data_IF_582762016934
#
_entry.id   IF_582762016934
#
_cell.length_a   1.000
_cell.length_b   1.000
_cell.length_c   1.000
_cell.angle_alpha   90.00
_cell.angle_beta   90.00
_cell.angle_gamma   90.00
#
_symmetry.space_group_name_H-M   'P 1'
#
loop_
_entity.id
_entity.type
_entity.pdbx_description
1 polymer ?
#
# COMPACT_ATOMS: atom_id res chain seq x y z
N UNK A 1 3.07 -5.49 44.60
CA UNK A 1 3.71 -5.20 43.36
C UNK A 1 5.62 -5.90 43.52
N UNK A 2 5.77 -7.35 42.79
CA UNK A 2 7.33 -7.64 43.10
C UNK A 2 8.43 -6.91 41.91
N UNK A 3 8.94 -6.22 42.25
CA UNK A 3 9.62 -5.90 40.81
C UNK A 3 10.89 -7.25 40.80
N UNK A 4 11.00 -7.99 39.93
CA UNK A 4 12.16 -8.67 39.47
C UNK A 4 13.12 -7.97 38.78
N UNK A 5 14.30 -7.82 39.60
CA UNK A 5 15.55 -7.41 38.28
C UNK A 5 16.23 -7.98 38.08
N UNK A 6 16.47 -8.39 37.11
CA UNK A 6 17.58 -9.40 36.38
C UNK A 6 18.76 -9.04 36.51
N UNK A 7 19.60 -10.03 36.45
CA UNK A 7 21.16 -9.24 36.43
C UNK A 7 21.82 -8.25 35.47
N UNK A 8 20.77 -8.36 34.24
CA UNK A 8 21.36 -7.61 32.87
C UNK A 8 19.92 -6.38 33.02
N UNK A 9 19.78 -5.85 34.38
CA UNK A 9 19.08 -4.40 34.29
C UNK A 9 17.48 -4.30 33.33
N UNK A 10 17.14 -5.63 33.17
CA UNK A 10 15.67 -5.64 32.37
C UNK A 10 14.83 -6.16 33.83
N UNK A 11 13.58 -5.25 34.03
CA UNK A 11 13.06 -4.98 34.66
C UNK A 11 11.50 -5.92 34.48
N UNK A 12 11.28 -6.74 35.31
CA UNK A 12 10.02 -7.79 35.05
C UNK A 12 8.94 -6.79 36.20
N UNK A 13 7.69 -6.89 35.65
CA UNK A 13 6.59 -6.70 36.24
C UNK A 13 5.27 -7.53 36.25
N UNK A 14 5.15 -8.29 36.94
CA UNK A 14 3.78 -9.43 36.75
C UNK A 14 2.23 -8.10 36.80
N UNK A 15 1.92 -8.53 36.51
CA UNK A 15 0.46 -7.77 35.64
C UNK A 15 -0.69 -8.42 37.61
N UNK A 16 -1.59 -7.58 37.55
CA UNK A 16 -2.71 -7.86 37.72
C UNK A 16 -3.87 -8.75 37.31
N UNK A 17 -3.76 -9.98 37.12
CA UNK A 17 -4.19 -11.21 36.10
C UNK A 17 -3.71 -11.86 35.64
N UNK A 18 -2.18 -12.66 35.71
CA UNK A 18 -1.18 -13.63 35.47
C UNK A 18 -0.44 -13.01 34.39
N UNK A 19 -0.47 -11.92 33.69
CA UNK A 19 0.25 -10.81 32.07
C UNK A 19 1.63 -10.29 33.30
N UNK A 20 2.38 -10.26 32.68
CA UNK A 20 4.05 -9.54 33.20
C UNK A 20 4.22 -8.40 31.85
N UNK A 21 5.08 -7.99 32.59
CA UNK A 21 5.40 -6.59 31.66
C UNK A 21 7.00 -6.69 31.99
N UNK A 22 7.43 -6.54 30.96
CA UNK A 22 8.96 -6.17 30.30
C UNK A 22 9.37 -5.14 30.16
N UNK A 23 10.47 -4.36 31.20
CA UNK A 23 10.75 -2.81 30.16
C UNK A 23 12.41 -2.94 30.44
N UNK A 24 12.45 -2.15 29.29
CA UNK A 24 13.95 -1.92 29.04
C UNK A 24 14.75 -0.94 30.16
N UNK A 25 15.64 -1.08 30.35
CA UNK A 25 16.57 0.38 31.41
C UNK A 25 16.70 1.43 30.36
N UNK A 26 16.62 2.61 30.70
CA UNK A 26 16.68 3.93 30.18
C UNK A 26 17.93 4.13 29.90
N UNK A 27 18.35 4.77 28.72
CA UNK A 27 19.94 5.14 28.60
C UNK A 27 21.10 3.52 28.06
N UNK A 28 20.24 2.31 27.87
CA UNK A 28 21.06 1.64 27.76
C UNK A 28 20.31 1.04 26.28
N UNK A 29 20.99 0.02 25.55
CA UNK A 29 20.81 -0.58 24.77
C UNK A 29 20.15 -2.33 25.50
N UNK A 30 18.77 -2.84 24.93
CA UNK A 30 18.41 -3.52 26.02
C UNK A 30 17.91 -5.03 25.03
N UNK A 31 18.33 -6.26 25.69
CA UNK A 31 17.83 -6.87 24.80
C UNK A 31 16.96 -8.31 25.54
N UNK A 32 15.60 -7.91 25.46
CA UNK A 32 14.38 -8.51 26.55
C UNK A 32 13.68 -9.40 25.14
N UNK A 33 13.70 -10.48 25.92
CA UNK A 33 12.61 -12.14 25.06
C UNK A 33 12.05 -11.72 26.51
N UNK A 34 10.37 -12.28 25.72
CA UNK A 34 9.37 -12.58 26.59
C UNK A 34 9.00 -13.76 26.94
N UNK A 35 8.02 -14.59 27.32
CA UNK A 35 8.15 -15.70 27.66
C UNK A 35 6.50 -16.25 27.62
N UNK A 36 5.76 -17.17 27.59
CA UNK A 36 4.34 -17.53 27.41
C UNK A 36 3.51 -16.84 28.11
N UNK A 37 3.71 -16.13 29.49
CA UNK A 37 3.35 -15.29 29.96
C UNK A 37 3.06 -13.67 30.12
N UNK A 38 3.93 -13.26 29.13
CA UNK A 38 4.73 -11.75 28.78
C UNK A 38 3.45 -11.11 27.77
N UNK A 39 3.31 -10.16 28.11
CA UNK A 39 1.89 -9.68 27.38
C UNK A 39 2.30 -8.03 27.29
N UNK A 40 3.12 -7.77 27.72
CA UNK A 40 3.91 -6.21 27.33
C UNK A 40 5.78 -6.06 27.58
N UNK A 41 6.14 -5.66 26.64
CA UNK A 41 7.42 -5.98 26.48
C UNK A 41 7.47 -3.80 26.08
N UNK A 42 8.81 -3.50 26.52
CA UNK A 42 8.85 -1.78 26.60
C UNK A 42 10.69 -1.47 26.05
N UNK A 43 11.11 -1.08 25.02
CA UNK A 43 12.13 -0.76 24.86
C UNK A 43 12.55 0.89 25.98
N UNK A 44 13.33 1.42 25.45
CA UNK A 44 13.73 2.31 26.19
C UNK A 44 14.41 3.54 25.58
N UNK A 45 14.47 3.80 24.75
CA UNK A 45 15.31 4.27 24.07
C UNK A 45 17.01 4.00 24.08
N UNK A 46 17.49 3.97 22.48
CA UNK A 46 18.75 3.37 22.57
C UNK A 46 18.12 2.08 21.09
N UNK A 47 19.40 1.65 20.88
CA UNK A 47 18.79 0.57 19.99
C UNK A 47 18.83 -0.61 20.68
N UNK A 48 17.39 -1.40 20.64
CA UNK A 48 16.78 -2.50 21.29
C UNK A 48 16.48 -3.47 20.45
N UNK A 49 16.88 -5.17 21.22
CA UNK A 49 16.44 -6.30 20.65
C UNK A 49 15.42 -6.90 21.65
N UNK A 50 13.83 -6.64 21.30
CA UNK A 50 12.55 -7.01 21.76
C UNK A 50 11.95 -8.35 20.98
N UNK A 51 11.44 -9.63 21.65
CA UNK A 51 11.25 -10.53 21.55
C UNK A 51 10.15 -11.13 22.13
N UNK A 52 8.50 -11.28 21.67
CA UNK A 52 7.58 -12.21 22.05
C UNK A 52 8.42 -13.64 23.05
N UNK A 53 9.00 -14.70 21.99
CA UNK A 53 9.35 -15.28 22.67
C UNK A 53 8.23 -16.39 21.94
N UNK A 54 7.63 -17.22 23.01
CA UNK A 54 6.83 -18.15 23.00
C UNK A 54 5.45 -18.15 23.24
N UNK A 55 5.08 -17.83 21.82
CA UNK A 55 3.20 -17.82 21.87
C UNK A 55 2.57 -17.51 22.42
N UNK A 56 2.07 -16.03 22.90
CA UNK A 56 1.21 -15.14 23.24
C UNK A 56 0.89 -14.64 22.66
N UNK A 57 -0.07 -13.83 22.68
CA UNK A 57 -0.69 -11.76 22.32
C UNK A 57 0.28 -11.50 23.17
N UNK A 58 1.33 -10.46 22.30
CA UNK A 58 2.32 -9.28 22.74
C UNK A 58 2.02 -7.74 22.20
N UNK A 59 2.24 -7.03 23.18
CA UNK A 59 2.57 -5.84 22.85
C UNK A 59 3.61 -5.04 23.15
N UNK A 60 4.52 -4.49 21.90
CA UNK A 60 5.60 -4.27 21.89
C UNK A 60 5.95 -3.20 21.31
N UNK A 61 6.27 -2.18 22.64
CA UNK A 61 6.55 -0.67 22.14
C UNK A 61 8.33 -0.67 22.03
N UNK A 62 8.87 -0.41 20.89
CA UNK A 62 10.24 0.39 20.80
C UNK A 62 10.51 1.28 21.73
N UNK A 63 10.13 2.67 21.08
CA UNK A 63 9.92 3.82 21.42
C UNK A 63 11.10 4.59 20.82
N UNK A 64 12.53 4.63 21.01
CA UNK A 64 13.26 5.29 20.57
C UNK A 64 14.68 5.12 20.15
N UNK A 65 15.43 4.86 19.04
CA UNK A 65 16.22 4.23 18.72
C UNK A 65 16.18 3.45 17.14
N UNK A 66 16.87 2.52 17.32
CA UNK A 66 16.78 1.54 15.84
C UNK A 66 16.15 0.09 16.27
N UNK A 67 15.32 0.07 16.60
CA UNK A 67 14.85 -1.43 17.28
C UNK A 67 15.01 -2.46 16.21
N UNK A 68 15.10 -4.06 16.69
CA UNK A 68 14.67 -5.24 16.05
C UNK A 68 13.76 -5.88 17.38
N UNK A 69 12.99 -5.76 16.96
CA UNK A 69 10.85 -6.43 17.27
C UNK A 69 10.82 -7.54 16.70
N UNK A 70 10.52 -8.20 16.67
CA UNK A 70 10.13 -10.28 16.91
C UNK A 70 8.54 -10.27 17.43
N UNK A 71 7.66 -10.50 16.48
CA UNK A 71 6.51 -10.89 17.33
C UNK A 71 6.33 -12.52 17.94
N UNK A 72 5.19 -13.19 17.23
CA UNK A 72 5.12 -14.76 17.96
C UNK A 72 5.03 -15.32 16.95
N UNK A 73 4.51 -16.60 16.88
CA UNK A 73 3.88 -17.69 15.43
C UNK A 73 2.82 -17.86 15.70
N UNK A 74 2.02 -17.62 16.32
CA UNK A 74 0.15 -17.59 16.88
C UNK A 74 -0.57 -17.20 17.28
N UNK A 75 -0.21 -15.70 17.91
CA UNK A 75 -1.06 -15.11 17.77
C UNK A 75 -1.48 -13.71 17.19
N UNK A 76 -2.35 -13.06 17.64
CA UNK A 76 -2.21 -11.46 17.24
C UNK A 76 -1.37 -10.45 18.24
N UNK A 77 -0.26 -10.56 17.78
CA UNK A 77 0.83 -9.51 18.10
C UNK A 77 0.18 -8.03 17.65
N UNK A 78 0.53 -6.77 18.74
CA UNK A 78 0.64 -5.41 18.77
C UNK A 78 2.25 -5.03 18.62
N UNK A 79 3.15 -4.91 17.66
CA UNK A 79 4.28 -4.05 17.60
C UNK A 79 4.21 -2.64 16.77
N UNK A 80 4.96 -1.78 17.95
CA UNK A 80 5.46 -0.56 17.39
C UNK A 80 6.85 0.02 17.35
N UNK A 81 7.43 0.33 16.53
CA UNK A 81 8.20 1.25 16.54
C UNK A 81 8.66 2.22 17.31
N UNK A 82 7.74 3.33 17.10
CA UNK A 82 7.72 4.75 17.34
C UNK A 82 8.68 5.80 16.91
N UNK A 83 10.00 5.82 17.20
CA UNK A 83 11.25 6.48 16.61
C UNK A 83 12.37 5.90 16.41
N UNK A 84 12.64 5.95 14.98
CA UNK A 84 14.12 5.20 14.58
C UNK A 84 13.69 4.41 13.05
N UNK A 85 15.17 3.84 12.85
CA UNK A 85 14.45 3.10 11.79
C UNK A 85 14.91 1.79 12.00
N UNK A 86 13.31 1.05 12.52
CA UNK A 86 13.19 -0.21 13.13
C UNK A 86 12.88 -1.15 12.01
N UNK A 87 13.25 -2.50 12.51
CA UNK A 87 12.97 -3.51 11.75
C UNK A 87 11.61 -4.76 12.72
N UNK A 88 11.02 -4.45 12.12
CA UNK A 88 10.17 -5.29 12.64
C UNK A 88 9.38 -6.76 12.06
N UNK A 89 9.20 -7.44 12.53
CA UNK A 89 8.47 -9.27 12.20
C UNK A 89 7.41 -9.48 12.90
N UNK A 90 6.10 -9.78 12.31
CA UNK A 90 4.94 -9.82 12.86
C UNK A 90 5.25 -11.79 13.13
N UNK A 91 5.51 -12.29 12.34
CA UNK A 91 5.93 -14.03 12.26
C UNK A 91 4.56 -14.97 11.73
N UNK A 92 3.54 -14.52 12.56
CA UNK A 92 2.76 -15.18 12.28
C UNK A 92 1.79 -15.15 13.50
N UNK A 93 0.36 -15.05 12.70
CA UNK A 93 -1.08 -14.61 13.12
C UNK A 93 -1.71 -13.58 12.51
N UNK A 94 -2.76 -12.34 13.46
CA UNK A 94 -3.13 -11.39 12.97
C UNK A 94 -2.75 -10.53 13.12
N UNK A 95 -1.42 -9.91 12.71
CA UNK A 95 -0.29 -8.82 13.48
C UNK A 95 -1.01 -7.04 12.85
N UNK A 96 -0.67 -6.34 14.31
CA UNK A 96 -0.97 -5.14 13.89
C UNK A 96 0.61 -4.74 14.23
N UNK A 97 1.11 -3.99 12.91
CA UNK A 97 2.79 -3.46 13.37
C UNK A 97 2.87 -1.89 12.89
N UNK A 98 2.88 -1.10 13.42
CA UNK A 98 3.32 0.46 12.99
C UNK A 98 4.85 1.12 13.35
N UNK A 99 5.68 0.89 12.07
CA UNK A 99 7.08 1.73 11.95
C UNK A 99 7.33 3.03 12.81
N UNK A 100 6.33 3.40 12.44
CA UNK A 100 6.47 5.08 13.23
C UNK A 100 6.88 6.06 12.40
N UNK A 101 8.58 7.37 12.82
CA UNK A 101 8.91 8.41 12.74
C UNK A 101 10.46 7.12 12.21
N UNK A 102 10.74 7.23 10.65
CA UNK A 102 11.93 6.50 10.54
C UNK A 102 11.80 5.93 9.30
N UNK A 103 13.19 5.04 8.48
CA UNK A 103 13.17 4.59 7.86
C UNK A 103 12.67 3.04 8.35
N UNK A 104 11.85 2.31 8.23
CA UNK A 104 11.79 1.22 8.28
C UNK A 104 11.33 0.17 7.67
N UNK A 105 11.33 -1.28 8.45
CA UNK A 105 11.63 -2.93 7.84
C UNK A 105 10.47 -3.18 8.60
N UNK A 106 9.46 -3.82 7.61
CA UNK A 106 8.74 -4.42 8.16
C UNK A 106 7.80 -5.59 7.30
N UNK A 107 7.50 -6.50 8.34
CA UNK A 107 7.34 -8.14 7.69
C UNK A 107 5.96 -8.57 8.11
N UNK A 108 5.18 -8.20 8.26
CA UNK A 108 3.79 -9.23 8.45
C UNK A 108 4.07 -10.72 9.07
N UNK A 109 3.92 -11.52 8.21
CA UNK A 109 4.09 -12.36 8.05
C UNK A 109 3.34 -13.70 7.59
N UNK A 110 3.02 -14.59 8.54
CA UNK A 110 1.79 -15.60 8.13
C UNK A 110 0.27 -14.88 8.68
N UNK A 111 -0.32 -14.62 7.79
CA UNK A 111 -2.09 -14.31 8.24
C UNK A 111 -2.62 -12.97 7.76
N UNK A 112 -3.63 -12.56 8.10
CA UNK A 112 -4.00 -11.21 7.70
C UNK A 112 -3.94 -10.15 8.75
N UNK A 113 -3.16 -9.18 8.09
CA UNK A 113 -2.27 -8.67 9.03
C UNK A 113 -2.58 -7.07 8.02
N UNK A 114 -2.25 -6.14 9.68
CA UNK A 114 -2.34 -4.82 9.15
C UNK A 114 -0.94 -4.17 9.78
N UNK A 115 -0.32 -3.42 8.68
CA UNK A 115 1.22 -2.93 8.75
C UNK A 115 0.79 -1.22 8.16
N UNK A 116 1.08 -0.92 8.94
CA UNK A 116 1.70 0.51 8.75
C UNK A 116 3.23 1.02 8.76
N UNK A 117 4.02 1.84 7.00
CA UNK A 117 4.71 2.32 7.88
C UNK A 117 5.28 3.84 8.44
N UNK A 118 3.97 4.56 8.64
CA UNK A 118 4.08 5.85 8.73
C UNK A 118 4.63 7.40 8.21
N UNK A 119 5.91 7.28 9.12
CA UNK A 119 6.95 8.58 8.50
C UNK A 119 8.21 7.77 8.46
N UNK A 120 8.46 8.14 6.50
CA UNK A 120 10.02 8.13 6.55
C UNK A 120 9.79 6.97 5.05
N UNK A 121 10.95 6.71 4.91
CA UNK A 121 10.71 5.57 3.59
C UNK A 121 11.29 4.07 3.93
N UNK A 122 9.68 3.60 3.58
CA UNK A 122 9.28 2.49 4.60
C UNK A 122 9.72 1.28 3.36
N UNK A 123 9.98 -0.08 3.78
CA UNK A 123 10.09 -1.14 2.72
C UNK A 123 8.65 -2.03 4.16
N UNK A 124 7.72 -2.51 3.45
CA UNK A 124 6.26 -3.55 3.88
C UNK A 124 6.37 -4.65 2.76
N UNK A 125 6.39 -5.56 3.81
CA UNK A 125 5.77 -6.92 3.06
C UNK A 125 4.83 -7.48 3.75
N UNK A 126 3.26 -7.68 3.57
CA UNK A 126 2.57 -8.39 3.99
C UNK A 126 2.58 -10.07 4.29
N UNK A 127 3.06 -10.69 3.45
CA UNK A 127 2.83 -11.89 3.28
C UNK A 127 2.42 -13.15 2.90
N UNK A 128 1.95 -14.02 3.77
CA UNK A 128 0.73 -14.95 3.58
C UNK A 128 -0.23 -14.02 3.70
N UNK A 129 -1.44 -13.73 3.18
CA UNK A 129 -3.08 -13.88 3.95
C UNK A 129 -3.42 -12.56 3.18
N UNK A 130 -4.59 -11.68 3.77
CA UNK A 130 -5.13 -11.01 3.13
C UNK A 130 -4.62 -9.54 3.71
N UNK A 131 -3.70 -8.64 3.42
CA UNK A 131 -3.24 -7.65 4.08
C UNK A 131 -3.76 -6.51 3.92
N UNK A 132 -3.68 -5.52 5.01
CA UNK A 132 -4.05 -4.26 5.08
C UNK A 132 -2.77 -3.45 5.18
N UNK A 133 -1.66 -2.70 4.41
CA UNK A 133 -0.81 -1.92 3.90
C UNK A 133 -0.63 -0.59 3.73
N UNK A 134 -0.33 -0.10 4.70
CA UNK A 134 -0.24 1.64 4.00
C UNK A 134 1.20 1.92 4.15
N UNK A 135 1.65 2.57 3.41
CA UNK A 135 3.39 3.42 3.40
C UNK A 135 3.08 4.61 4.60
N UNK A 136 2.78 5.76 4.00
CA UNK A 136 2.46 6.92 4.58
C UNK A 136 3.50 8.09 4.43
N UNK A 137 3.81 8.64 4.64
CA UNK A 137 4.51 9.42 4.55
C UNK A 137 5.87 9.16 4.22
N UNK A 138 6.40 9.68 2.40
CA UNK A 138 7.56 9.03 2.10
C UNK A 138 7.71 8.77 0.45
N UNK A 139 8.69 7.67 0.38
CA UNK A 139 8.88 7.07 -0.74
C UNK A 139 8.94 5.91 -0.19
N UNK A 140 8.07 5.00 -0.52
CA UNK A 140 7.91 3.71 0.32
C UNK A 140 7.79 2.20 -1.25
N UNK A 141 8.49 1.17 -0.28
CA UNK A 141 8.08 -0.08 -0.99
C UNK A 141 7.50 -1.27 -0.81
N UNK A 142 6.51 -1.39 -1.09
CA UNK A 142 5.35 -2.57 -0.29
C UNK A 142 5.10 -3.55 -1.16
N UNK A 143 4.95 -4.72 -0.60
CA UNK A 143 4.78 -5.97 -1.19
C UNK A 143 3.32 -6.49 -0.44
N UNK A 144 2.45 -7.33 -1.26
CA UNK A 144 1.45 -7.88 -0.88
C UNK A 144 1.67 -9.38 -0.69
N UNK A 145 2.60 -9.54 -1.18
CA UNK A 145 2.68 -10.81 -1.68
C UNK A 145 1.67 -11.94 -1.71
N UNK A 146 1.09 -12.97 -0.93
CA UNK A 146 0.44 -13.59 -1.14
C UNK A 146 -0.71 -13.37 -0.43
N UNK A 147 -2.35 -13.44 -1.55
CA UNK A 147 -3.13 -12.95 -0.46
C UNK A 147 -4.20 -12.03 -1.65
N UNK A 148 -5.07 -11.28 -1.23
CA UNK A 148 -5.89 -10.36 -1.79
C UNK A 148 -5.92 -8.85 -0.51
N UNK A 149 -4.74 -8.27 -1.27
CA UNK A 149 -4.40 -7.38 -0.30
C UNK A 149 -4.77 -5.90 -0.52
N UNK A 150 -5.01 -4.75 0.60
CA UNK A 150 -5.28 -3.83 0.11
C UNK A 150 -3.83 -2.58 0.79
N UNK A 151 -3.61 -1.87 -0.23
CA UNK A 151 -2.22 -1.47 -0.63
C UNK A 151 -2.92 0.40 -0.55
N UNK A 152 -2.11 1.00 0.30
CA UNK A 152 -2.01 2.58 -0.05
C UNK A 152 -0.70 2.88 -0.10
N UNK A 153 0.23 3.51 -0.76
CA UNK A 153 1.36 4.23 -1.25
C UNK A 153 0.82 5.53 0.05
N UNK A 154 0.02 5.98 -0.56
CA UNK A 154 0.23 7.50 0.35
C UNK A 154 0.23 8.77 -0.14
N UNK A 155 1.56 9.30 0.60
CA UNK A 155 2.12 10.28 0.19
C UNK A 155 3.62 10.27 -0.28
N UNK A 156 3.74 10.23 -1.72
CA UNK A 156 5.39 9.84 -1.77
C UNK A 156 5.26 9.58 -3.65
N UNK A 157 6.72 9.06 -3.93
CA UNK A 157 6.51 8.83 -5.04
C UNK A 157 7.03 7.14 -4.36
N UNK A 158 5.53 6.07 -4.70
CA UNK A 158 6.28 4.86 -4.52
C UNK A 158 6.07 3.64 -5.06
N UNK A 159 6.71 2.53 -5.03
CA UNK A 159 6.53 1.01 -5.61
C UNK A 159 5.61 -0.08 -4.73
N UNK A 160 4.36 0.26 -5.31
CA UNK A 160 3.62 -0.89 -4.72
C UNK A 160 3.52 -2.49 -5.65
N UNK A 161 3.27 -3.63 -5.24
CA UNK A 161 3.35 -4.66 -5.47
C UNK A 161 2.25 -5.46 -4.78
N UNK A 162 1.13 -5.65 -5.82
CA UNK A 162 0.08 -6.51 -5.18
C UNK A 162 0.84 -8.23 -4.89
N UNK A 163 1.07 -8.55 -6.11
CA UNK A 163 1.52 -10.25 -5.13
C UNK A 163 0.74 -11.06 -6.57
N UNK A 164 0.22 -11.96 -5.45
CA UNK A 164 -0.84 -13.29 -6.18
C UNK A 164 -1.90 -12.97 -5.08
N UNK A 165 -3.05 -12.83 -6.10
CA UNK A 165 -4.51 -12.96 -5.28
C UNK A 165 -5.30 -11.58 -6.05
N UNK A 166 -6.56 -10.97 -5.90
CA UNK A 166 -7.41 -9.82 -6.19
C UNK A 166 -6.65 -8.89 -5.48
N UNK A 167 -6.31 -8.25 -5.57
CA UNK A 167 -5.59 -6.89 -5.02
C UNK A 167 -6.13 -5.49 -4.84
N UNK A 168 -6.01 -4.83 -4.13
CA UNK A 168 -6.38 -3.36 -4.03
C UNK A 168 -5.57 -2.58 -3.78
N UNK A 169 -4.81 -1.32 -4.88
CA UNK A 169 -3.71 -0.68 -5.04
C UNK A 169 -4.30 0.35 -5.09
N UNK A 170 -3.78 1.71 -3.90
CA UNK A 170 -4.02 3.55 -4.38
C UNK A 170 -2.75 4.10 -4.14
N UNK A 171 -2.22 4.64 -5.10
CA UNK A 171 -1.12 4.89 -5.35
C UNK A 171 -0.85 6.15 -3.85
N UNK A 172 -2.07 6.94 -4.38
CA UNK A 172 -2.13 8.19 -3.63
C UNK A 172 -1.16 9.63 -4.50
N UNK A 173 -0.31 10.05 -3.88
CA UNK A 173 0.30 11.27 -3.85
C UNK A 173 1.73 11.45 -4.33
N UNK A 174 1.98 11.21 -5.43
CA UNK A 174 3.34 10.84 -6.24
C UNK A 174 3.34 10.58 -7.67
N UNK A 175 4.49 10.43 -8.22
CA UNK A 175 4.49 9.86 -9.06
C UNK A 175 4.58 8.06 -8.61
N UNK A 176 3.72 6.97 -8.68
CA UNK A 176 4.00 5.91 -8.17
C UNK A 176 4.12 5.13 -8.99
N UNK A 177 5.16 3.60 -9.39
CA UNK A 177 5.32 2.63 -9.67
C UNK A 177 4.03 1.38 -8.92
N UNK A 178 3.00 0.81 -9.96
CA UNK A 178 2.07 -0.35 -9.12
C UNK A 178 1.84 -1.34 -10.39
N UNK A 179 2.13 -2.14 -9.94
CA UNK A 179 1.76 -4.15 -10.36
C UNK A 179 1.53 -4.60 -9.31
N UNK A 180 -0.25 -5.12 -9.97
CA UNK A 180 -0.99 -5.83 -9.46
C UNK A 180 -0.55 -7.07 -9.55
N UNK A 181 -0.07 -7.71 -10.38
CA UNK A 181 0.15 -9.26 -10.23
C UNK A 181 -0.45 -10.36 -10.88
N UNK A 182 -0.71 -11.36 -10.16
CA UNK A 182 -1.53 -12.89 -10.40
C UNK A 182 -2.65 -12.12 -9.65
N UNK A 183 -3.31 -12.64 -10.55
CA UNK A 183 -5.25 -12.02 -9.98
C UNK A 183 -6.19 -11.01 -10.78
N UNK A 184 -7.05 -10.54 -10.49
CA UNK A 184 -8.12 -9.55 -10.97
C UNK A 184 -8.10 -8.17 -9.93
N UNK A 185 -7.06 -7.30 -10.40
CA UNK A 185 -6.62 -6.49 -9.25
C UNK A 185 -7.50 -4.91 -9.78
N UNK A 186 -7.85 -4.09 -8.56
CA UNK A 186 -8.00 -2.76 -8.86
C UNK A 186 -6.90 -1.88 -8.26
N UNK A 187 -6.77 -1.22 -9.02
CA UNK A 187 -5.46 -0.33 -9.74
C UNK A 187 -5.60 1.04 -9.32
N UNK A 188 -5.54 1.92 -8.72
CA UNK A 188 -5.71 3.44 -8.92
C UNK A 188 -4.70 4.19 -8.40
N UNK A 189 -4.24 4.87 -9.33
CA UNK A 189 -2.43 5.93 -9.22
C UNK A 189 -3.05 7.00 -8.30
N UNK A 190 -4.20 7.66 -8.43
CA UNK A 190 -4.88 9.03 -7.92
C UNK A 190 -4.38 9.76 -8.23
N UNK A 191 -3.33 10.50 -7.61
CA UNK A 191 -2.60 11.95 -8.04
C UNK A 191 -1.38 11.74 -7.99
N UNK A 192 -1.04 12.24 -9.54
CA UNK A 192 0.41 12.22 -10.30
C UNK A 192 0.32 11.87 -11.38
N UNK A 193 1.56 11.35 -11.84
CA UNK A 193 1.77 10.93 -13.34
C UNK A 193 2.36 9.30 -13.05
N UNK A 194 1.55 8.49 -12.93
CA UNK A 194 1.94 6.80 -11.96
C UNK A 194 2.07 6.12 -13.71
N UNK A 195 2.80 5.01 -13.23
CA UNK A 195 3.45 4.08 -13.94
C UNK A 195 2.47 2.35 -13.82
N UNK A 196 1.54 2.42 -14.31
CA UNK A 196 0.53 1.11 -13.63
C UNK A 196 0.73 -0.14 -14.83
N UNK A 197 0.46 -1.34 -13.87
CA UNK A 197 0.54 -2.18 -14.77
C UNK A 197 -0.31 -3.50 -13.99
N UNK A 198 -1.14 -4.38 -14.79
CA UNK A 198 -2.05 -4.88 -14.20
C UNK A 198 -1.99 -6.48 -14.07
N UNK A 199 -0.88 -7.05 -14.85
CA UNK A 199 0.12 -7.67 -15.11
C UNK A 199 -1.07 -9.04 -15.34
N UNK A 200 -1.15 -10.23 -14.85
CA UNK A 200 -2.01 -11.54 -15.15
C UNK A 200 -3.56 -11.33 -14.47
N UNK A 201 -4.35 -11.31 -15.57
CA UNK A 201 -5.79 -11.41 -14.78
C UNK A 201 -6.81 -10.30 -15.83
N UNK A 202 -7.64 -10.28 -14.97
CA UNK A 202 -8.91 -9.47 -15.58
C UNK A 202 -9.17 -7.72 -14.84
N UNK A 203 -8.30 -7.13 -14.89
CA UNK A 203 -7.76 -5.81 -14.19
C UNK A 203 -8.39 -5.11 -14.70
N UNK A 204 -8.63 -3.75 -13.23
CA UNK A 204 -9.48 -2.52 -13.14
C UNK A 204 -8.88 -1.39 -12.86
N UNK A 205 -8.42 -0.67 -14.10
CA UNK A 205 -7.46 0.64 -13.68
C UNK A 205 -8.56 1.73 -13.79
N UNK A 206 -8.10 2.62 -12.33
CA UNK A 206 -9.18 3.17 -12.06
C UNK A 206 -8.57 4.68 -12.13
N UNK A 207 -9.52 5.70 -12.52
CA UNK A 207 -8.72 7.34 -12.97
C UNK A 207 -10.14 8.17 -12.10
N UNK A 208 -9.60 8.81 -11.25
CA UNK A 208 -10.38 9.33 -10.25
C UNK A 208 -10.12 10.96 -11.07
N UNK A 209 -9.05 11.71 -11.88
CA UNK A 209 -8.50 12.81 -11.93
C UNK A 209 -8.02 12.73 -13.66
N UNK A 210 -7.54 14.04 -14.25
CA UNK A 210 -6.85 13.81 -15.35
C UNK A 210 -6.18 15.02 -15.82
N UNK A 211 -5.43 15.66 -16.81
CA UNK A 211 -4.75 16.57 -17.18
C UNK A 211 -2.95 16.07 -16.80
N UNK A 212 -2.24 17.15 -17.47
CA UNK A 212 -0.87 17.10 -17.01
C UNK A 212 -0.53 16.37 -15.79
N UNK A 213 -0.84 16.93 -14.93
CA UNK A 213 -0.13 16.52 -13.84
C UNK A 213 -1.05 15.28 -13.27
N UNK A 214 -1.51 14.67 -14.11
CA UNK A 214 -2.15 13.39 -13.73
C UNK A 214 -2.81 12.50 -14.95
N UNK A 215 -1.28 12.46 -15.47
CA UNK A 215 -1.68 11.46 -16.95
C UNK A 215 -1.07 10.05 -16.38
N UNK A 216 -1.55 8.90 -16.47
CA UNK A 216 -0.95 7.93 -16.15
C UNK A 216 -0.24 7.19 -17.42
N UNK A 217 0.54 5.78 -17.15
CA UNK A 217 1.03 5.36 -17.79
C UNK A 217 0.39 3.69 -17.72
N UNK A 218 -0.11 3.32 -18.26
CA UNK A 218 -1.00 1.53 -18.59
C UNK A 218 0.07 1.12 -19.63
N UNK A 219 0.84 -0.06 -18.79
CA UNK A 219 1.61 -0.83 -19.61
C UNK A 219 1.44 -1.75 -20.43
N UNK A 220 0.34 -2.59 -19.65
CA UNK A 220 0.00 -3.87 -20.54
C UNK A 220 -1.80 -3.80 -20.45
N UNK A 221 -2.35 -2.98 -20.78
CA UNK A 221 -4.19 -3.08 -20.88
C UNK A 221 -4.36 -4.19 -22.00
N UNK A 222 -5.14 -5.04 -21.53
CA UNK A 222 -5.69 -6.17 -22.77
C UNK A 222 -7.25 -5.80 -22.93
N UNK A 223 -7.49 -5.35 -23.90
CA UNK A 223 -8.82 -4.93 -24.39
C UNK A 223 -9.96 -6.30 -24.13
N UNK A 224 -10.81 -5.62 -23.55
CA UNK A 224 -12.21 -7.20 -23.72
C UNK A 224 -11.47 -7.88 -22.64
N UNK A 225 -10.61 -8.02 -21.59
CA UNK A 225 -9.98 -8.58 -20.68
C UNK A 225 -10.17 -7.59 -19.57
N UNK A 226 -9.12 -6.81 -19.57
CA UNK A 226 -8.86 -5.64 -18.32
C UNK A 226 -10.43 -4.07 -18.48
N UNK A 227 -10.38 -3.45 -17.70
CA UNK A 227 -11.51 -2.54 -17.47
C UNK A 227 -10.89 -1.05 -17.05
N UNK A 228 -11.13 -0.10 -17.69
CA UNK A 228 -11.11 1.71 -17.58
C UNK A 228 -12.23 1.66 -16.68
N UNK A 229 -12.19 2.02 -15.13
CA UNK A 229 -13.08 2.27 -14.23
C UNK A 229 -12.38 4.20 -14.19
N UNK A 230 -13.65 5.15 -14.83
CA UNK A 230 -13.73 6.31 -14.65
C UNK A 230 -14.93 6.81 -13.52
N UNK A 231 -14.26 7.80 -12.32
CA UNK A 231 -15.07 8.42 -11.28
C UNK A 231 -16.23 9.42 -11.65
N UNK A 232 -17.04 9.56 -11.53
CA UNK A 232 -18.37 9.82 -12.14
C UNK A 232 -18.08 11.14 -11.76
N UNK A 233 -17.75 11.32 -10.70
CA UNK A 233 -17.86 12.97 -10.17
C UNK A 233 -16.77 13.46 -10.79
N UNK A 234 -15.87 13.22 -11.55
CA UNK A 234 -14.85 14.08 -12.16
C UNK A 234 -15.48 13.87 -13.31
N UNK A 235 -16.08 12.94 -14.27
CA UNK A 235 -16.11 12.49 -15.79
C UNK A 235 -17.45 13.23 -15.86
N UNK A 236 -17.80 13.88 -15.57
CA UNK A 236 -19.61 14.36 -15.16
C UNK A 236 -20.47 14.47 -16.88
N UNK A 237 -19.87 14.63 -17.84
CA UNK A 237 -20.63 14.37 -19.05
C UNK A 237 -21.11 13.30 -19.46
N UNK A 238 -20.25 12.37 -19.19
CA UNK A 238 -20.79 11.02 -19.27
C UNK A 238 -21.80 10.69 -18.62
N UNK A 239 -22.73 9.88 -19.34
CA UNK A 239 -23.96 9.37 -18.60
C UNK A 239 -23.63 8.56 -17.19
N UNK A 240 -24.49 7.41 -17.04
CA UNK A 240 -24.45 6.48 -16.17
C UNK A 240 -23.40 5.42 -16.64
N UNK A 241 -22.90 5.42 -17.87
CA UNK A 241 -22.32 4.42 -18.75
C UNK A 241 -21.26 5.11 -19.84
N UNK A 242 -20.53 4.59 -20.15
CA UNK A 242 -19.91 4.61 -21.77
C UNK A 242 -20.35 4.25 -22.74
N UNK A 243 -21.36 5.41 -23.23
CA UNK A 243 -22.07 4.39 -24.62
C UNK A 243 -21.05 5.20 -25.65
N UNK A 244 -21.11 4.15 -27.03
CA UNK A 244 -20.60 4.50 -28.02
C UNK A 244 -20.55 5.43 -28.92
N UNK A 245 -21.25 6.39 -28.58
CA UNK A 245 -21.63 7.96 -29.04
C UNK A 245 -20.42 8.95 -28.26
N UNK A 246 -20.57 8.21 -27.17
CA UNK A 246 -19.04 9.21 -26.05
C UNK A 246 -17.87 8.99 -26.20
N UNK A 247 -17.27 7.85 -27.27
CA UNK A 247 -16.18 6.94 -27.11
C UNK A 247 -15.84 7.58 -28.67
N UNK A 248 -14.90 8.03 -29.40
CA UNK A 248 -14.15 8.35 -30.46
C UNK A 248 -12.87 7.89 -30.38
N UNK A 249 -12.60 6.79 -31.11
CA UNK A 249 -11.33 6.24 -31.86
C UNK A 249 -10.73 7.37 -33.02
N UNK A 250 -9.70 7.65 -33.30
CA UNK A 250 -8.95 8.84 -33.59
C UNK A 250 -7.87 8.02 -34.41
N UNK A 251 -6.81 8.65 -35.29
CA UNK A 251 -5.43 8.60 -35.41
C UNK A 251 -5.36 9.86 -35.88
N UNK A 252 -3.79 10.20 -34.89
CA UNK A 252 -3.04 11.77 -35.62
C UNK A 252 -4.75 12.57 -34.56
N UNK A 253 -4.53 12.51 -33.08
CA UNK A 253 -5.69 13.41 -31.98
C UNK A 253 -4.41 14.62 -32.07
N UNK A 254 -5.28 15.96 -32.64
CA UNK A 254 -4.67 17.14 -31.90
C UNK A 254 -5.71 17.70 -31.13
N UNK A 255 -4.87 17.65 -29.70
CA UNK A 255 -5.48 17.90 -28.03
C UNK A 255 -5.92 19.36 -28.20
N UNK A 256 -4.90 20.17 -28.58
CA UNK A 256 -4.73 21.87 -28.98
C UNK A 256 -6.42 22.17 -30.07
N UNK A 257 -7.06 21.46 -31.09
CA UNK A 257 -7.87 21.79 -31.71
C UNK A 257 -8.67 20.62 -31.59
N UNK A 258 -9.29 20.19 -30.66
CA UNK A 258 -10.06 19.39 -29.91
C UNK A 258 -11.50 19.41 -31.38
N UNK A 259 -11.86 18.43 -31.33
CA UNK A 259 -13.63 18.34 -32.13
C UNK A 259 -14.50 18.64 -30.90
N UNK A 260 -15.48 19.44 -31.30
CA UNK A 260 -16.27 20.07 -30.64
C UNK A 260 -17.51 19.19 -30.04
N UNK A 261 -17.00 17.66 -29.89
CA UNK A 261 -17.46 16.41 -29.66
C UNK A 261 -17.53 16.40 -27.99
N UNK A 262 -17.81 16.77 -27.04
CA UNK A 262 -17.72 16.38 -25.31
C UNK A 262 -17.84 14.42 -25.50
N UNK A 263 -16.56 13.77 -24.86
CA UNK A 263 -16.69 12.63 -24.71
C UNK A 263 -15.09 12.16 -24.30
N UNK A 264 -14.91 10.76 -24.97
CA UNK A 264 -13.53 10.11 -24.60
C UNK A 264 -13.60 9.93 -26.17
N UNK A 265 -11.95 10.60 -26.59
CA UNK A 265 -11.31 10.33 -27.43
C UNK A 265 -9.74 9.46 -27.11
N UNK A 266 -9.72 8.74 -27.80
CA UNK A 266 -8.17 7.50 -28.03
C UNK A 266 -7.78 7.99 -29.34
N UNK A 267 -6.47 8.14 -29.32
CA UNK A 267 -5.18 8.37 -30.12
C UNK A 267 -4.53 6.81 -30.75
N UNK A 268 -4.83 6.73 -31.56
CA UNK A 268 -5.05 5.21 -31.39
C UNK A 268 -3.14 4.92 -32.01
N UNK A 269 -2.88 6.30 -32.08
CA UNK A 269 -1.52 6.10 -33.46
C UNK A 269 -0.01 6.39 -32.20
N UNK A 270 -0.78 7.04 -30.83
CA UNK A 270 0.06 7.42 -29.61
C UNK A 270 -0.24 6.69 -28.30
N UNK A 271 -1.60 6.14 -28.22
CA UNK A 271 -1.89 5.67 -27.27
C UNK A 271 -2.64 5.95 -26.52
N UNK A 272 -2.70 7.71 -26.17
CA UNK A 272 -3.32 8.43 -25.51
C UNK A 272 -4.85 8.20 -25.84
N UNK A 273 -5.36 8.26 -24.32
CA UNK A 273 -6.89 8.58 -24.15
C UNK A 273 -6.84 10.31 -23.43
N UNK A 274 -7.93 10.99 -23.91
CA UNK A 274 -8.49 12.05 -23.74
C UNK A 274 -10.04 12.25 -23.55
N UNK A 275 -10.06 13.24 -22.11
CA UNK A 275 -11.43 13.58 -21.92
C UNK A 275 -11.62 15.12 -22.35
N UNK A 276 -12.08 15.16 -23.55
CA UNK A 276 -12.65 16.30 -23.79
C UNK A 276 -13.78 16.70 -23.64
N UNK A 277 -14.12 18.28 -23.27
CA UNK A 277 -15.22 18.65 -22.41
C UNK A 277 -14.95 20.46 -22.44
N UNK A 278 -15.89 21.27 -22.88
CA UNK A 278 -15.95 22.38 -22.91
C UNK A 278 -15.06 23.33 -24.41
N UNK A 279 -14.41 22.24 -25.06
CA UNK A 279 -13.64 22.86 -26.29
C UNK A 279 -12.05 22.58 -26.02
N UNK A 280 -11.89 21.60 -24.67
CA UNK A 280 -10.56 21.40 -24.46
C UNK A 280 -10.39 19.97 -24.22
N UNK A 281 -9.51 19.05 -24.40
CA UNK A 281 -8.38 18.04 -24.73
C UNK A 281 -8.24 17.55 -23.34
N UNK A 282 -8.28 17.21 -22.04
CA UNK A 282 -7.22 16.59 -21.26
C UNK A 282 -6.73 15.31 -21.41
N UNK A 283 -5.73 14.91 -21.13
CA UNK A 283 -5.23 14.02 -21.06
C UNK A 283 -5.67 12.73 -19.95
N UNK A 284 -5.97 11.33 -19.71
CA UNK A 284 -6.32 10.77 -18.81
C UNK A 284 -5.33 9.50 -18.69
N UNK A 285 -4.82 9.29 -19.78
CA UNK A 285 -3.99 7.75 -19.57
C UNK A 285 -3.21 8.45 -20.81
N UNK A 286 -2.02 7.17 -20.95
CA UNK A 286 -1.55 6.33 -21.95
C UNK A 286 -1.54 5.53 -22.12
N UNK A 287 -1.61 4.47 -23.32
CA UNK A 287 -1.48 2.81 -23.00
C UNK A 287 -0.24 2.52 -24.04
N UNK A 288 0.46 1.91 -23.53
CA UNK A 288 2.14 1.91 -24.13
C UNK A 288 1.44 0.72 -25.55
N UNK A 289 0.81 -0.10 -25.19
CA UNK A 289 0.64 -1.11 -26.17
C UNK A 289 -0.12 -0.46 -27.45
N UNK A 290 -0.88 0.38 -27.34
CA UNK A 290 -1.75 0.83 -27.96
C UNK A 290 -3.01 -0.20 -28.16
N UNK A 291 -3.61 -0.20 -27.21
CA UNK A 291 -4.56 -1.78 -27.56
C UNK A 291 -6.17 -0.99 -28.17
N UNK A 292 -6.56 -1.97 -28.53
CA UNK A 292 -8.14 -1.54 -30.03
C UNK A 292 -8.83 -1.01 -28.61
N UNK A 293 -9.02 -0.40 -28.14
CA UNK A 293 -10.03 0.04 -27.14
C UNK A 293 -11.36 0.20 -27.87
N UNK A 294 -12.54 -0.39 -27.24
CA UNK A 294 -13.72 -0.20 -27.60
C UNK A 294 -14.18 0.40 -26.14
N UNK A 295 -15.71 1.28 -25.98
CA UNK A 295 -17.04 1.49 -25.55
C UNK A 295 -17.05 0.10 -24.17
N UNK A 296 -16.94 -0.84 -24.40
CA UNK A 296 -17.13 -1.78 -23.36
C UNK A 296 -16.06 -2.37 -22.40
N UNK A 297 -14.86 -1.58 -22.68
CA UNK A 297 -13.77 -1.93 -21.85
C UNK A 297 -13.52 -0.74 -20.89
N UNK A 298 -15.19 0.15 -20.88
CA UNK A 298 -15.49 1.15 -19.63
C UNK A 298 -16.19 0.93 -18.53
N UNK A 299 -16.21 1.57 -17.93
CA UNK A 299 -17.43 1.37 -16.38
C UNK A 299 -17.05 2.99 -15.59
N UNK A 300 -18.16 3.20 -15.11
CA UNK A 300 -18.12 4.38 -14.78
C UNK A 300 -18.36 3.88 -12.92
N UNK A 301 -17.61 4.27 -12.00
CA UNK A 301 -17.59 4.43 -10.11
C UNK A 301 -17.78 5.54 -9.34
#
# INVERSE_FOLDING_TARGET
MSQIVTSEGVASVTLAGGGVALNGVPGKANSISGTADTNLIQGAGLDDTLSAGAAAPVIIYGFSGNELISGSNADTDELYGNQGSDSIYGLGGKDFIAGGEGNDLLYGGDGDDTVFGDVGNDTISGGAGNDILGGGEGNDLIYGDDGNDIIWGEQGNDNLYGGAGNDTIYGGAGNDVIAGGDGNDFINGDKGNDNLSGNAGSDIFAFSSFGSANADVVVDFVSGTDKIALASSTFTSLGVSVETSEFTVVANFNPATPAATAGLVYDSNNGKLYFVTGGAAQEVATFVNNPALKATDFELF
#
